data_IF_501081042878
#
_entry.id   IF_501081042878
#
_cell.length_a   1.000
_cell.length_b   1.000
_cell.length_c   1.000
_cell.angle_alpha   90.00
_cell.angle_beta   90.00
_cell.angle_gamma   90.00
#
_symmetry.space_group_name_H-M   'P 1'
#
loop_
_entity.id
_entity.type
_entity.pdbx_description
1 polymer ?
#
# COMPACT_ATOMS: atom_id res chain seq x y z
N UNK A 1 -1.88 1.30 16.74
CA UNK A 1 -1.15 1.33 16.04
C UNK A 1 -0.57 -0.24 15.00
N UNK A 2 -1.49 -0.19 13.83
CA UNK A 2 -1.42 -1.61 13.66
C UNK A 2 -0.57 -2.44 12.86
N UNK A 3 0.53 -1.21 12.34
CA UNK A 3 1.73 -1.98 11.78
C UNK A 3 2.71 -1.84 13.15
N UNK A 4 2.62 -1.40 14.76
CA UNK A 4 3.37 -1.54 15.34
C UNK A 4 3.51 -3.20 16.06
N UNK A 5 2.13 -3.95 15.97
CA UNK A 5 1.98 -4.75 16.97
C UNK A 5 2.07 -6.21 15.43
N UNK A 6 1.82 -5.78 14.64
CA UNK A 6 2.28 -6.52 13.44
C UNK A 6 3.49 -6.94 13.18
N UNK A 7 4.78 -5.60 13.30
CA UNK A 7 6.09 -5.85 12.39
C UNK A 7 6.91 -5.16 13.59
N UNK A 8 6.43 -4.36 14.88
CA UNK A 8 7.60 -4.37 15.70
C UNK A 8 6.89 -4.96 17.24
N UNK A 9 6.22 -6.14 17.22
CA UNK A 9 5.94 -6.76 19.09
C UNK A 9 5.49 -6.23 19.93
N UNK A 10 4.26 -4.85 18.61
CA UNK A 10 4.08 -3.67 20.37
C UNK A 10 4.69 -2.54 19.94
N UNK A 11 6.04 -2.38 20.23
CA UNK A 11 7.01 -1.22 20.16
C UNK A 11 6.77 -0.32 19.38
N UNK A 12 6.41 1.12 20.06
CA UNK A 12 6.13 2.48 19.56
C UNK A 12 7.12 2.87 18.73
N UNK A 13 6.96 2.26 17.25
CA UNK A 13 7.92 3.07 16.43
C UNK A 13 6.87 3.88 15.13
N UNK A 14 5.84 3.86 15.16
CA UNK A 14 4.71 4.45 13.97
C UNK A 14 4.13 5.04 15.39
N UNK A 15 4.21 6.57 15.36
CA UNK A 15 3.73 7.05 16.30
C UNK A 15 2.09 7.09 15.70
N UNK A 16 1.38 7.39 16.74
CA UNK A 16 -0.22 7.45 16.51
C UNK A 16 -0.34 8.98 17.41
N UNK A 17 -0.68 10.17 16.78
CA UNK A 17 -1.21 11.40 17.56
C UNK A 17 -2.85 11.37 17.20
N UNK A 18 -3.69 11.97 18.17
CA UNK A 18 -5.08 11.67 18.52
C UNK A 18 -5.16 12.96 17.31
N UNK A 19 -4.39 13.75 17.25
CA UNK A 19 -4.88 15.17 16.46
C UNK A 19 -5.08 14.59 15.10
N UNK A 20 -6.19 14.90 14.51
CA UNK A 20 -6.84 14.66 13.19
C UNK A 20 -5.86 15.98 11.97
N UNK A 21 -5.17 16.77 12.38
CA UNK A 21 -4.46 17.61 12.15
C UNK A 21 -2.75 17.63 11.93
N UNK A 22 -2.67 16.68 12.77
CA UNK A 22 -1.18 16.45 12.86
C UNK A 22 -0.71 15.26 11.68
N UNK A 23 -0.97 15.07 10.74
CA UNK A 23 -1.06 14.36 9.97
C UNK A 23 0.31 14.42 9.06
N UNK A 24 1.68 14.23 9.46
CA UNK A 24 2.92 14.29 9.41
C UNK A 24 2.75 14.12 7.43
N UNK A 25 2.81 15.29 6.48
CA UNK A 25 2.72 15.41 4.98
C UNK A 25 3.84 13.89 4.74
N UNK A 26 3.40 13.15 4.14
CA UNK A 26 4.22 12.01 3.60
C UNK A 26 3.90 10.45 4.06
N UNK A 27 5.02 9.84 3.96
CA UNK A 27 4.79 8.21 4.39
C UNK A 27 5.88 8.02 5.65
N UNK A 28 5.89 7.17 6.61
CA UNK A 28 6.56 6.85 7.58
C UNK A 28 7.29 5.76 7.16
N UNK A 29 8.82 5.72 7.22
CA UNK A 29 9.46 4.35 7.22
C UNK A 29 10.53 4.06 8.67
N UNK A 30 9.94 2.59 8.66
CA UNK A 30 11.39 2.03 9.03
C UNK A 30 12.15 0.46 8.77
N UNK A 31 12.94 0.27 9.40
CA UNK A 31 13.67 -0.84 9.04
C UNK A 31 13.61 -1.77 10.38
N UNK A 32 12.90 -2.82 10.03
CA UNK A 32 12.68 -4.33 10.85
C UNK A 32 14.13 -4.96 10.36
N UNK A 33 15.32 -4.95 11.55
CA UNK A 33 16.26 -5.84 11.16
C UNK A 33 15.64 -7.23 11.50
N UNK A 34 14.87 -7.71 11.76
CA UNK A 34 14.85 -9.19 12.11
C UNK A 34 14.15 -10.03 11.06
N UNK A 35 13.21 -9.28 10.42
CA UNK A 35 12.55 -9.69 9.03
C UNK A 35 13.57 -9.20 7.96
N UNK A 36 14.23 -8.25 8.47
CA UNK A 36 15.47 -7.18 6.96
C UNK A 36 14.20 -6.53 6.32
N UNK A 37 13.17 -5.86 6.94
CA UNK A 37 12.31 -5.14 5.80
C UNK A 37 12.07 -3.59 6.61
N UNK A 38 11.45 -3.31 4.86
CA UNK A 38 11.64 -1.46 5.15
C UNK A 38 9.84 -1.55 5.62
N UNK A 39 8.89 -1.28 6.59
CA UNK A 39 7.45 -1.20 6.99
C UNK A 39 7.36 0.61 6.00
N UNK A 40 6.85 0.39 5.46
CA UNK A 40 6.69 1.79 5.52
C UNK A 40 4.83 2.09 5.75
N UNK A 41 4.61 2.98 6.53
CA UNK A 41 3.23 3.45 6.26
C UNK A 41 2.87 4.59 5.57
N UNK A 42 1.30 4.18 5.30
CA UNK A 42 0.88 4.96 4.50
C UNK A 42 -0.41 5.68 4.89
N UNK A 43 -0.64 6.26 6.39
CA UNK A 43 -1.57 6.75 7.01
C UNK A 43 -1.40 8.75 6.69
N UNK A 44 -0.17 8.82 6.77
CA UNK A 44 0.05 10.47 6.12
C UNK A 44 -0.19 10.67 4.91
N UNK A 45 -0.61 9.28 4.14
CA UNK A 45 -1.00 9.77 2.37
C UNK A 45 -2.73 10.22 2.73
N UNK A 46 -3.28 9.71 3.26
CA UNK A 46 -5.09 10.17 3.06
C UNK A 46 -5.15 10.99 3.94
N UNK A 47 -4.41 11.60 5.17
CA UNK A 47 -5.12 12.72 6.37
C UNK A 47 -4.47 14.01 5.84
N UNK A 48 -4.01 14.37 4.78
CA UNK A 48 -3.53 16.37 5.00
C UNK A 48 -3.24 16.59 3.55
N UNK A 49 -3.44 16.18 2.41
CA UNK A 49 -2.64 16.66 1.08
C UNK A 49 -4.15 16.94 0.20
N UNK A 50 -4.48 18.60 0.68
CA UNK A 50 -5.50 18.89 -0.34
C UNK A 50 -5.61 18.93 -1.89
N UNK A 51 -4.27 18.63 -2.22
CA UNK A 51 -3.84 18.77 -3.76
C UNK A 51 -3.97 16.84 -3.92
N UNK A 52 -5.07 16.54 -4.64
CA UNK A 52 -5.04 15.46 -5.42
C UNK A 52 -3.50 14.61 -5.87
N UNK A 53 -3.55 15.49 -7.12
CA UNK A 53 -1.67 15.61 -7.70
C UNK A 53 -0.71 15.14 -6.83
N UNK A 54 -0.49 15.45 -5.77
CA UNK A 54 0.32 15.24 -5.11
C UNK A 54 0.55 13.79 -4.13
N UNK A 55 -0.83 13.66 -3.78
CA UNK A 55 -1.43 12.20 -3.42
C UNK A 55 -1.24 11.23 -4.46
N UNK A 56 -1.40 11.87 -5.58
CA UNK A 56 -0.86 10.12 -7.07
C UNK A 56 0.20 10.08 -6.77
N UNK A 57 1.01 11.14 -6.53
CA UNK A 57 2.32 11.40 -7.27
C UNK A 57 3.84 10.29 -6.26
N UNK A 58 2.49 10.87 -4.83
CA UNK A 58 3.07 9.75 -3.71
C UNK A 58 3.21 8.31 -3.46
N UNK A 59 1.72 8.11 -3.65
CA UNK A 59 1.48 6.81 -4.12
C UNK A 59 1.65 6.08 -4.93
N UNK A 60 2.20 6.71 -6.05
CA UNK A 60 3.20 6.14 -7.48
C UNK A 60 4.28 5.69 -6.98
N UNK A 61 5.12 6.80 -6.19
CA UNK A 61 6.53 6.61 -5.56
C UNK A 61 6.89 5.35 -4.57
N UNK A 62 5.60 5.31 -3.85
CA UNK A 62 5.15 3.87 -3.08
C UNK A 62 5.55 2.72 -3.68
N UNK A 63 4.57 2.51 -4.57
CA UNK A 63 4.23 1.18 -5.58
C UNK A 63 5.41 1.22 -6.28
N UNK A 64 6.35 2.19 -6.31
CA UNK A 64 7.35 2.00 -7.44
C UNK A 64 8.70 0.89 -6.29
N UNK A 65 8.79 1.66 -4.95
CA UNK A 65 9.77 0.51 -4.38
C UNK A 65 9.27 0.09 -3.49
N UNK A 66 7.71 -0.77 -3.55
CA UNK A 66 7.47 -1.70 -2.56
C UNK A 66 7.63 -2.86 -3.58
N UNK A 67 8.26 -4.50 -2.82
CA UNK A 67 7.65 -5.61 -3.29
C UNK A 67 6.56 -5.83 -3.28
N UNK A 68 5.78 -5.22 -2.12
CA UNK A 68 3.95 -5.70 -1.30
C UNK A 68 3.73 -4.79 -0.69
N UNK A 69 2.57 -4.62 -1.39
CA UNK A 69 1.44 -3.71 -0.37
C UNK A 69 0.56 -4.07 0.05
N UNK A 70 -0.03 -3.96 1.22
CA UNK A 70 -1.12 -4.72 2.50
C UNK A 70 -2.36 -3.45 2.57
N UNK A 71 -3.05 -3.74 1.73
CA UNK A 71 -4.06 -3.16 1.87
C UNK A 71 -5.19 -3.29 2.76
N UNK A 72 -5.37 -2.93 4.00
CA UNK A 72 -6.27 -2.94 5.13
C UNK A 72 -7.28 -2.33 5.06
N UNK A 73 -8.94 -2.68 5.37
CA UNK A 73 -9.68 -2.26 5.44
C UNK A 73 -11.42 -2.91 6.36
N UNK A 74 -11.80 -1.80 6.89
CA UNK A 74 -12.76 -2.66 7.80
C UNK A 74 -13.95 -2.20 7.74
N UNK A 75 -15.03 -3.19 6.59
CA UNK A 75 -16.09 -3.01 5.98
C UNK A 75 -16.64 -4.45 5.91
N UNK A 76 -18.30 -4.02 5.53
CA UNK A 76 -19.17 -5.21 5.85
C UNK A 76 -18.62 -5.58 4.10
N UNK A 77 -18.25 -5.49 3.27
CA UNK A 77 -18.02 -5.39 1.61
C UNK A 77 -16.87 -4.92 1.44
N UNK A 78 -16.09 -5.06 0.38
CA UNK A 78 -15.34 -4.38 -0.32
C UNK A 78 -15.99 -3.79 -1.65
N UNK A 79 -15.77 -2.44 -1.46
CA UNK A 79 -15.98 -1.60 -2.23
C UNK A 79 -16.00 -1.51 -3.37
N UNK A 80 -16.70 -1.16 -4.56
CA UNK A 80 -15.79 -1.26 -6.08
C UNK A 80 -14.77 -0.08 -6.04
N UNK A 81 -15.08 1.13 -5.07
CA UNK A 81 -14.08 1.95 -5.13
C UNK A 81 -12.53 1.47 -5.12
N UNK A 82 -12.30 0.74 -3.84
CA UNK A 82 -11.42 0.17 -3.61
C UNK A 82 -10.56 -0.89 -5.29
N UNK A 83 -10.89 -1.24 -5.81
CA UNK A 83 -10.81 -1.95 -7.11
C UNK A 83 -10.57 -1.10 -8.44
N UNK A 84 -11.45 0.20 -8.38
CA UNK A 84 -10.92 1.07 -9.00
C UNK A 84 -9.63 2.13 -9.11
N UNK A 85 -9.43 2.22 -7.55
CA UNK A 85 -8.47 2.74 -6.89
C UNK A 85 -7.30 2.34 -7.43
N UNK A 86 -6.89 0.76 -6.93
CA UNK A 86 -5.92 -0.11 -7.57
C UNK A 86 -5.79 -0.08 -8.89
N UNK A 87 -7.03 -0.33 -10.08
CA UNK A 87 -6.81 -0.02 -11.26
C UNK A 87 -6.35 1.32 -11.67
N UNK A 88 -6.75 2.18 -11.06
CA UNK A 88 -6.38 3.60 -11.40
C UNK A 88 -4.74 3.61 -11.10
N UNK A 89 -4.28 3.31 -10.26
CA UNK A 89 -2.76 3.75 -9.61
C UNK A 89 -2.17 2.57 -10.48
N UNK A 90 -2.63 1.54 -10.68
CA UNK A 90 -1.82 0.72 -11.74
C UNK A 90 -1.77 1.36 -13.15
N UNK A 91 -2.52 1.50 -13.75
CA UNK A 91 -2.68 2.49 -14.98
C UNK A 91 -2.05 3.75 -14.82
N UNK A 92 -1.86 4.46 -13.71
CA UNK A 92 -0.76 5.41 -13.79
C UNK A 92 0.09 4.73 -13.16
N UNK A 93 0.68 3.81 -12.83
CA UNK A 93 2.29 3.31 -12.84
C UNK A 93 2.73 2.79 -13.41
N UNK A 94 2.06 1.91 -14.88
CA UNK A 94 2.46 1.59 -16.35
C UNK A 94 2.78 3.11 -16.85
N UNK A 95 1.67 3.72 -17.12
CA UNK A 95 1.76 4.89 -17.35
C UNK A 95 3.37 5.77 -17.58
N UNK A 96 3.60 5.88 -16.48
CA UNK A 96 4.78 6.84 -15.69
C UNK A 96 5.93 6.17 -15.79
N UNK A 97 5.56 4.82 -15.46
CA UNK A 97 7.08 3.91 -15.33
C UNK A 97 7.40 3.04 -16.62
N UNK A 98 6.77 2.92 -17.17
CA UNK A 98 7.08 1.79 -18.54
C UNK A 98 8.41 2.13 -18.95
N UNK A 99 9.28 3.31 -19.30
CA UNK A 99 10.87 3.22 -19.86
C UNK A 99 11.40 2.84 -18.69
N UNK A 100 11.26 3.08 -17.32
CA UNK A 100 12.25 2.57 -16.42
C UNK A 100 12.01 0.73 -16.29
N UNK A 101 10.98 0.31 -16.42
CA UNK A 101 10.77 -1.03 -16.04
C UNK A 101 11.14 -1.84 -17.10
N UNK A 102 10.95 -1.02 -18.73
CA UNK A 102 11.87 -1.67 -19.43
C UNK A 102 13.08 -1.63 -19.32
N UNK A 103 13.92 -1.02 -18.98
CA UNK A 103 15.13 -0.57 -18.99
C UNK A 103 16.14 -1.83 -17.83
N UNK A 104 14.92 -1.76 -16.99
CA UNK A 104 15.16 -2.91 -15.67
C UNK A 104 15.10 -4.11 -16.18
N UNK A 105 13.97 -4.86 -16.76
CA UNK A 105 13.69 -5.53 -17.64
C UNK A 105 14.85 -6.55 -18.08
N UNK A 106 15.32 -5.23 -19.52
CA UNK A 106 16.65 -5.84 -19.94
C UNK A 106 17.86 -5.63 -19.36
N UNK A 107 17.98 -4.97 -18.46
CA UNK A 107 19.37 -5.45 -17.17
C UNK A 107 18.85 -5.92 -16.57
N UNK A 108 18.27 -7.05 -15.60
CA UNK A 108 18.28 -7.92 -14.90
C UNK A 108 18.29 -9.33 -15.74
N UNK A 109 17.69 -9.37 -17.22
CA UNK A 109 17.82 -10.58 -18.43
C UNK A 109 16.39 -11.04 -17.63
N UNK A 110 14.62 -10.53 -17.74
CA UNK A 110 14.03 -10.83 -16.76
C UNK A 110 12.78 -10.68 -18.49
N UNK A 111 12.08 -12.55 -18.49
CA UNK A 111 11.15 -12.24 -19.60
C UNK A 111 9.84 -12.51 -18.96
N UNK A 112 9.50 -11.24 -18.57
CA UNK A 112 8.09 -10.82 -17.98
C UNK A 112 7.19 -9.87 -18.49
N UNK A 113 6.13 -9.74 -18.28
CA UNK A 113 5.02 -8.43 -18.67
C UNK A 113 5.34 -7.92 -17.99
N UNK A 114 5.44 -6.45 -18.41
CA UNK A 114 6.06 -5.32 -17.72
C UNK A 114 5.02 -5.41 -15.96
N UNK A 115 3.31 -5.15 -16.28
CA UNK A 115 2.34 -5.66 -15.85
C UNK A 115 2.63 -6.33 -14.42
N UNK A 116 3.41 -7.16 -14.48
CA UNK A 116 4.17 -8.32 -13.38
C UNK A 116 5.48 -7.76 -12.27
N UNK A 117 5.83 -6.34 -13.09
CA UNK A 117 6.75 -5.63 -12.10
C UNK A 117 6.56 -4.64 -11.46
N UNK A 118 5.25 -4.53 -11.00
CA UNK A 118 4.71 -3.89 -9.90
C UNK A 118 4.53 -4.56 -8.52
N UNK A 119 4.25 -4.14 -7.33
CA UNK A 119 4.23 -4.85 -6.10
C UNK A 119 3.34 -5.68 -6.14
N UNK A 120 3.58 -6.59 -5.43
CA UNK A 120 2.11 -7.81 -5.04
C UNK A 120 1.32 -7.05 -4.24
N UNK A 121 0.03 -7.38 -4.68
CA UNK A 121 -1.49 -6.34 -3.65
C UNK A 121 -1.97 -7.53 -2.74
N UNK A 122 -1.63 -7.49 -1.19
CA UNK A 122 -2.69 -8.07 -0.86
C UNK A 122 -3.77 -7.41 0.08
N UNK A 123 -5.00 -7.78 -0.14
CA UNK A 123 -6.43 -7.18 0.30
C UNK A 123 -6.45 -7.76 1.85
N UNK A 124 -6.19 -6.97 2.92
CA UNK A 124 -6.66 -7.64 3.93
C UNK A 124 -8.26 -6.97 4.16
N UNK A 125 -8.91 -8.06 3.74
CA UNK A 125 -10.82 -7.30 4.61
C UNK A 125 -10.66 -8.19 5.65
N UNK A 126 -11.08 -7.40 6.83
CA UNK A 126 -11.93 -7.44 8.20
C UNK A 126 -12.98 -7.15 8.02
N UNK A 127 -14.39 -8.57 7.50
CA UNK A 127 -15.51 -8.28 7.40
C UNK A 127 -15.84 -8.05 8.46
N UNK A 128 -17.14 -6.96 8.59
CA UNK A 128 -18.07 -6.83 10.25
C UNK A 128 -19.44 -7.44 9.66
N UNK A 129 -19.59 -8.27 10.57
CA UNK A 129 -21.38 -9.16 9.99
C UNK A 129 -21.26 -9.83 9.06
N UNK A 130 -20.22 -11.13 8.44
CA UNK A 130 -20.30 -11.52 7.54
C UNK A 130 -20.77 -13.42 7.66
N UNK A 131 -21.92 -13.99 7.57
CA UNK A 131 -21.69 -15.54 7.67
C UNK A 131 -20.51 -15.90 7.08
N UNK A 132 -19.53 -16.87 7.22
CA UNK A 132 -18.36 -17.79 6.32
C UNK A 132 -19.03 -18.62 5.17
N UNK A 133 -18.82 -18.44 4.27
CA UNK A 133 -19.02 -18.97 2.95
C UNK A 133 -19.30 -20.56 3.46
N UNK A 134 -20.79 -20.86 3.58
CA UNK A 134 -20.81 -22.15 4.25
C UNK A 134 -21.18 -22.98 5.86
N UNK A 135 -20.94 -21.56 6.69
CA UNK A 135 -21.73 -21.63 8.14
C UNK A 135 -23.05 -21.80 8.37
N UNK A 136 -23.87 -22.08 7.42
CA UNK A 136 -25.03 -22.51 7.23
C UNK A 136 -25.50 -23.76 6.20
N UNK A 137 -25.14 -24.84 6.30
CA UNK A 137 -25.73 -25.87 5.43
C UNK A 137 -25.22 -27.25 6.65
#
# INVERSE_FOLDING_TARGET
>A
HTLNHTFFYGREVFKTSPAQQSCTVGVWAAYDPVHKMVVIDTEGLLGAMENLSQRTRLLLKVLAISDLIIYRTHADRLHNDLFKFLGDASEAYLKHFTKELKATTARCGLDVPLSTLGPGVIIFHETVYTQLLGAGE
#
